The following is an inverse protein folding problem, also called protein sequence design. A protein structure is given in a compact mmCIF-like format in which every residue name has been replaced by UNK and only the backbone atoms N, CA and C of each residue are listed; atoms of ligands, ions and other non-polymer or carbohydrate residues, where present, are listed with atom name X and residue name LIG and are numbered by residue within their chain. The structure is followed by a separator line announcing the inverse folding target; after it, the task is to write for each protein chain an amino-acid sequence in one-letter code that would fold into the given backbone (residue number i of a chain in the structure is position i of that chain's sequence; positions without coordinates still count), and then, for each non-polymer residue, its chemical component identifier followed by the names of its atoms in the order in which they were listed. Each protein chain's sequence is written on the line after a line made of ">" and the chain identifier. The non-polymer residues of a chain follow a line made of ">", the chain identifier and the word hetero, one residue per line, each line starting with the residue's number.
data_IF_515161988117
#
_entry.id   IF_515161988117
#
_cell.length_a   1.000
_cell.length_b   1.000
_cell.length_c   1.000
_cell.angle_alpha   90.00
_cell.angle_beta   90.00
_cell.angle_gamma   90.00
#
_symmetry.space_group_name_H-M   'P 1'
#
loop_
_entity.id
_entity.type
_entity.pdbx_description
1 polymer ?
#
# COMPACT_ATOMS: atom_id res chain seq x y z
N UNK A 1 7.03 5.91 -11.35
CA UNK A 1 7.62 5.38 -13.16
C UNK A 1 8.64 6.52 -13.02
N UNK A 2 9.82 6.17 -13.82
CA UNK A 2 10.64 6.87 -14.26
C UNK A 2 11.03 7.24 -15.47
N UNK A 3 11.43 8.31 -15.70
CA UNK A 3 11.92 9.02 -17.73
C UNK A 3 13.27 8.96 -17.97
N UNK A 4 13.56 8.05 -19.12
CA UNK A 4 14.71 8.77 -19.74
C UNK A 4 14.93 9.08 -20.91
N UNK A 5 15.45 10.46 -20.86
CA UNK A 5 15.97 11.71 -21.78
C UNK A 5 17.20 11.17 -22.48
N UNK A 6 17.23 10.93 -23.93
CA UNK A 6 18.41 10.62 -24.52
C UNK A 6 18.76 12.04 -25.84
N UNK A 7 19.81 12.43 -25.60
CA UNK A 7 20.00 13.73 -26.76
C UNK A 7 21.85 13.82 -26.97
N UNK A 8 22.02 13.97 -27.90
CA UNK A 8 23.41 13.74 -28.63
C UNK A 8 24.35 12.49 -27.47
N UNK A 9 23.87 11.32 -27.12
CA UNK A 9 24.90 10.76 -26.81
C UNK A 9 24.92 11.33 -25.06
N UNK A 10 24.18 11.79 -24.75
CA UNK A 10 23.92 12.01 -23.11
C UNK A 10 22.88 11.80 -22.70
N UNK A 11 22.69 10.70 -21.63
CA UNK A 11 21.35 10.45 -20.86
C UNK A 11 21.01 11.30 -19.69
N UNK A 12 20.09 11.32 -19.25
CA UNK A 12 19.07 11.72 -18.01
C UNK A 12 17.95 11.27 -17.80
N UNK A 13 18.06 10.32 -16.31
CA UNK A 13 17.03 9.78 -15.61
C UNK A 13 16.54 11.17 -14.51
N UNK A 14 15.28 10.97 -14.48
CA UNK A 14 14.37 11.78 -14.03
C UNK A 14 13.37 10.69 -13.29
N UNK A 15 13.52 10.24 -12.12
CA UNK A 15 12.99 8.79 -11.28
C UNK A 15 11.30 9.18 -10.77
N UNK A 16 11.30 10.51 -10.67
CA UNK A 16 10.12 10.85 -9.23
C UNK A 16 10.18 10.25 -8.25
N UNK A 17 9.14 9.63 -7.44
CA UNK A 17 8.77 8.53 -6.39
C UNK A 17 9.18 7.15 -6.61
N UNK A 18 10.24 6.93 -6.32
CA UNK A 18 10.47 5.46 -6.35
C UNK A 18 10.96 4.83 -4.87
N UNK A 19 11.09 3.25 -5.31
CA UNK A 19 11.75 2.51 -4.03
C UNK A 19 12.40 1.48 -4.40
N UNK A 20 13.51 0.62 -3.69
CA UNK A 20 14.24 -0.19 -4.39
C UNK A 20 14.01 -1.61 -4.10
N UNK A 21 13.31 -1.74 -2.44
CA UNK A 21 12.55 -2.56 -2.01
C UNK A 21 11.47 -3.11 -3.33
N UNK A 22 10.99 -4.41 -2.93
CA UNK A 22 9.94 -5.21 -3.75
C UNK A 22 9.03 -4.94 -3.07
N UNK A 23 7.95 -4.88 -4.10
CA UNK A 23 6.56 -4.27 -3.87
C UNK A 23 5.73 -5.29 -4.65
N UNK A 24 4.67 -5.83 -4.10
CA UNK A 24 4.05 -7.04 -4.74
C UNK A 24 2.83 -5.99 -5.62
N UNK A 25 3.01 -4.87 -5.81
CA UNK A 25 1.59 -4.01 -6.44
C UNK A 25 2.05 -3.24 -7.52
N UNK A 26 3.33 -3.73 -8.30
CA UNK A 26 4.00 -2.81 -8.99
C UNK A 26 5.77 -4.00 -9.19
N UNK A 27 6.36 -3.59 -10.54
CA UNK A 27 7.36 -4.00 -10.81
C UNK A 27 8.33 -3.51 -10.61
N UNK A 28 9.75 -4.38 -10.42
CA UNK A 28 10.80 -4.23 -9.15
C UNK A 28 11.45 -2.50 -10.34
N UNK A 29 12.13 -1.87 -9.24
CA UNK A 29 13.18 -0.95 -9.81
C UNK A 29 13.56 -1.25 -10.68
N UNK A 30 13.95 -0.20 -11.85
CA UNK A 30 14.77 -0.83 -12.84
C UNK A 30 16.56 0.51 -13.25
N UNK A 31 17.67 0.01 -12.51
CA UNK A 31 18.68 0.63 -12.70
C UNK A 31 18.84 0.65 -13.89
N UNK A 32 18.82 2.27 -14.82
CA UNK A 32 19.25 2.37 -15.78
C UNK A 32 20.88 3.62 -15.77
N UNK A 33 21.88 2.92 -16.80
CA UNK A 33 22.60 3.99 -16.73
C UNK A 33 22.41 4.95 -17.24
N UNK A 34 22.86 6.22 -16.47
CA UNK A 34 22.55 7.32 -17.15
C UNK A 34 23.95 8.67 -16.82
N UNK A 35 24.15 9.91 -17.40
CA UNK A 35 25.18 10.38 -17.20
C UNK A 35 24.78 11.36 -15.97
N UNK A 36 23.84 12.13 -15.92
CA UNK A 36 22.87 13.28 -15.26
C UNK A 36 21.06 12.55 -14.57
N UNK A 37 21.30 12.35 -13.12
CA UNK A 37 20.37 11.42 -12.16
C UNK A 37 19.45 12.63 -11.59
N UNK A 38 18.34 12.69 -11.68
CA UNK A 38 17.60 13.46 -10.59
C UNK A 38 16.19 12.84 -10.13
N UNK A 39 16.45 13.09 -8.55
CA UNK A 39 16.15 11.89 -7.85
C UNK A 39 15.51 13.06 -6.60
N UNK A 40 14.30 12.21 -6.18
CA UNK A 40 13.89 13.02 -5.21
C UNK A 40 14.50 12.50 -3.92
N UNK A 41 14.32 13.08 -2.94
CA UNK A 41 14.82 12.25 -1.63
C UNK A 41 14.69 12.91 -0.09
N UNK A 42 13.24 12.38 -0.40
CA UNK A 42 12.44 12.63 0.97
C UNK A 42 12.89 11.62 2.12
N UNK A 43 13.00 10.55 1.70
CA UNK A 43 13.55 9.86 2.95
C UNK A 43 15.24 9.40 3.38
N UNK A 44 15.76 10.17 2.43
CA UNK A 44 17.63 10.13 2.20
C UNK A 44 18.35 10.56 3.18
N UNK A 45 17.77 10.81 4.60
CA UNK A 45 18.53 10.96 5.41
C UNK A 45 18.77 9.27 5.99
N UNK A 46 20.01 9.23 6.60
CA UNK A 46 20.24 7.97 7.55
C UNK A 46 19.11 7.60 8.81
N UNK A 47 18.68 8.78 9.17
CA UNK A 47 17.29 8.77 10.11
C UNK A 47 16.06 7.61 10.13
N UNK A 48 15.77 7.79 8.68
CA UNK A 48 15.05 7.14 8.10
C UNK A 48 15.04 5.73 7.84
N UNK A 49 14.78 5.08 8.76
CA UNK A 49 14.71 3.65 9.26
C UNK A 49 13.60 3.12 8.92
N UNK A 50 13.24 1.90 7.78
CA UNK A 50 11.66 1.54 7.94
C UNK A 50 12.05 -0.41 8.09
N UNK A 51 11.33 -0.82 8.85
CA UNK A 51 11.30 -2.41 9.42
C UNK A 51 10.89 -3.05 8.14
N UNK A 52 11.65 -4.48 8.25
CA UNK A 52 10.56 -5.18 6.94
C UNK A 52 9.42 -5.09 7.49
N UNK A 53 8.59 -4.68 5.89
CA UNK A 53 7.23 -5.32 6.00
C UNK A 53 6.50 -6.09 6.19
N UNK A 54 6.76 -7.21 6.66
CA UNK A 54 6.43 -8.77 7.02
C UNK A 54 6.66 -8.53 8.53
N UNK A 55 7.20 -7.80 9.17
CA UNK A 55 7.04 -7.52 11.08
C UNK A 55 5.80 -6.57 11.06
N UNK A 56 5.90 -5.22 10.42
CA UNK A 56 4.57 -4.83 10.65
C UNK A 56 3.13 -5.30 10.24
N UNK A 57 3.20 -6.23 9.12
CA UNK A 57 2.08 -7.03 9.02
C UNK A 57 2.03 -7.79 10.04
N UNK A 58 2.77 -8.47 10.61
CA UNK A 58 2.53 -9.37 11.47
C UNK A 58 2.20 -8.86 12.94
N UNK A 59 2.84 -7.57 13.43
CA UNK A 59 1.98 -6.70 14.38
C UNK A 59 0.71 -6.69 14.16
N UNK A 60 0.41 -6.12 13.08
CA UNK A 60 -1.26 -6.03 12.80
C UNK A 60 -2.31 -6.94 12.76
N UNK A 61 -2.06 -8.07 12.37
CA UNK A 61 -2.17 -9.82 12.36
C UNK A 61 -2.48 -9.71 13.97
N UNK A 62 -1.14 -9.83 14.68
CA UNK A 62 -1.20 -10.26 15.64
C UNK A 62 -2.22 -9.39 17.17
N UNK A 63 -2.37 -8.34 16.39
CA UNK A 63 -3.46 -6.84 16.63
C UNK A 63 -4.56 -7.39 16.64
N UNK A 64 -5.20 -8.04 15.62
CA UNK A 64 -6.35 -8.51 14.95
C UNK A 64 -6.84 -9.49 15.70
N UNK A 65 -5.94 -10.58 15.89
CA UNK A 65 -6.40 -11.74 17.16
C UNK A 65 -6.33 -11.48 18.19
N UNK A 66 -5.39 -10.34 18.84
CA UNK A 66 -6.15 -10.03 20.34
C UNK A 66 -6.66 -9.75 20.81
N UNK A 67 -7.38 -9.18 19.56
CA UNK A 67 -9.31 -7.89 20.06
C UNK A 67 -10.20 -8.52 19.20
N UNK A 68 -10.70 -10.03 18.97
CA UNK A 68 -11.70 -10.21 18.22
C UNK A 68 -12.52 -9.67 18.03
N UNK A 69 -13.64 -8.93 19.12
CA UNK A 69 -14.48 -7.72 18.85
C UNK A 69 -14.37 -7.07 18.09
N UNK A 70 -13.26 -6.11 18.09
CA UNK A 70 -13.15 -4.90 17.50
C UNK A 70 -12.59 -5.21 16.27
N UNK A 71 -12.54 -3.92 15.49
CA UNK A 71 -12.35 -4.07 13.70
C UNK A 71 -10.48 -3.20 13.98
N UNK A 72 -9.55 -3.64 13.06
CA UNK A 72 -8.56 -2.66 13.05
C UNK A 72 -8.82 -1.73 11.87
N UNK A 73 -8.12 -0.63 12.13
CA UNK A 73 -8.59 0.65 11.15
C UNK A 73 -6.69 0.64 10.36
N UNK A 74 -7.12 0.51 9.64
CA UNK A 74 -5.71 0.90 8.84
C UNK A 74 -5.49 2.11 7.58
N UNK A 75 -5.21 3.70 8.18
CA UNK A 75 -5.12 4.50 7.95
C UNK A 75 -3.67 4.59 6.69
N UNK A 76 -4.29 4.65 5.75
CA UNK A 76 -3.09 4.81 4.55
C UNK A 76 -3.79 5.45 3.14
N UNK A 77 -2.79 6.39 2.62
CA UNK A 77 -3.21 6.97 1.21
C UNK A 77 -4.00 6.02 0.32
N UNK A 78 -5.29 6.34 -0.71
CA UNK A 78 -5.59 5.59 -1.23
C UNK A 78 -5.18 5.41 -2.85
N UNK A 79 -4.07 5.88 -3.29
CA UNK A 79 -3.13 5.44 -4.22
C UNK A 79 -1.63 4.48 -3.78
N UNK A 80 -1.34 3.63 -4.31
CA UNK A 80 0.01 3.02 -3.95
C UNK A 80 -0.31 2.32 -2.19
N UNK A 81 -0.29 2.75 -1.21
CA UNK A 81 -0.09 2.38 0.15
C UNK A 81 -1.19 1.59 0.70
N UNK A 82 -2.50 1.72 0.49
CA UNK A 82 -3.71 0.94 0.66
C UNK A 82 -3.27 -0.36 0.11
N UNK A 83 -3.45 -0.34 -1.17
CA UNK A 83 -3.22 -1.80 -2.35
C UNK A 83 -2.10 -2.16 -1.89
N UNK A 84 -0.63 -2.20 -1.42
CA UNK A 84 0.27 -2.64 -1.20
C UNK A 84 0.15 -3.56 0.43
N UNK A 85 -0.39 -2.72 1.46
CA UNK A 85 -0.38 -3.23 2.57
C UNK A 85 -1.87 -4.35 2.15
N UNK A 86 -2.53 -3.81 1.31
CA UNK A 86 -3.82 -5.36 1.01
C UNK A 86 -3.19 -6.23 0.76
N UNK A 87 -2.24 -6.31 -0.40
CA UNK A 87 -1.48 -7.61 -1.06
C UNK A 87 -0.79 -8.15 0.00
N UNK A 88 0.49 -7.44 0.59
CA UNK A 88 0.77 -7.81 1.83
C UNK A 88 -0.05 -8.60 3.22
N UNK A 89 -0.49 -8.04 3.20
CA UNK A 89 -1.84 -9.05 4.26
C UNK A 89 -2.51 -10.36 3.27
N UNK A 90 -2.38 -9.94 2.10
CA UNK A 90 -2.96 -11.93 1.27
C UNK A 90 -1.43 -12.70 1.26
N UNK A 91 -0.23 -12.04 1.33
CA UNK A 91 1.01 -12.78 1.01
C UNK A 91 1.57 -13.37 1.95
N UNK A 92 0.88 -12.65 3.70
CA UNK A 92 1.06 -13.01 4.51
C UNK A 92 0.11 -14.17 5.66
N UNK A 93 -1.27 -15.03 4.25
CA UNK A 93 -1.87 -15.51 4.40
C UNK A 93 -3.79 -15.09 4.87
N UNK A 94 -3.58 -13.56 5.00
CA UNK A 94 -4.57 -12.89 5.51
C UNK A 94 -5.91 -13.22 4.75
N UNK A 95 -7.15 -14.40 4.69
CA UNK A 95 -7.98 -14.67 3.74
C UNK A 95 -9.18 -14.10 4.02
N UNK A 96 -9.54 -13.32 5.31
CA UNK A 96 -10.96 -13.13 5.17
C UNK A 96 -11.30 -11.65 4.37
N UNK A 97 -12.21 -11.31 4.50
CA UNK A 97 -12.86 -9.65 3.79
C UNK A 97 -12.07 -8.65 4.16
N UNK A 98 -11.15 -7.97 3.51
CA UNK A 98 -10.93 -6.52 3.70
C UNK A 98 -11.74 -5.25 4.14
N UNK A 99 -12.34 -4.71 4.36
CA UNK A 99 -13.15 -3.31 4.63
C UNK A 99 -12.58 -2.81 3.53
N UNK A 100 -13.01 -1.61 2.85
CA UNK A 100 -12.95 -0.72 2.26
C UNK A 100 -13.71 0.27 2.80
N UNK A 101 -13.04 1.87 3.15
CA UNK A 101 -13.54 3.17 2.85
C UNK A 101 -13.83 3.04 1.76
N UNK A 102 -15.11 4.08 1.38
CA UNK A 102 -15.84 4.28 -0.13
C UNK A 102 -14.64 4.73 -1.07
N UNK A 103 -13.56 6.20 0.05
CA UNK A 103 -12.50 6.30 -0.95
C UNK A 103 -11.34 5.44 -1.79
N UNK A 104 -11.07 4.44 -0.74
CA UNK A 104 -10.28 3.42 -1.44
C UNK A 104 -10.80 2.85 -2.77
N UNK A 105 -12.05 2.57 -2.71
CA UNK A 105 -12.74 1.76 -3.83
C UNK A 105 -12.24 1.45 -5.49
N UNK A 106 -12.30 2.92 -5.80
CA UNK A 106 -12.05 3.22 -7.36
C UNK A 106 -10.33 2.78 -7.29
N UNK A 107 -9.59 2.96 -6.19
CA UNK A 107 -8.44 2.86 -6.69
C UNK A 107 -7.84 0.94 -6.60
N UNK A 108 -8.30 0.10 -5.24
CA UNK A 108 -8.26 -0.94 -5.29
C UNK A 108 -9.05 -1.86 -6.65
N UNK A 109 -9.80 -1.13 -7.02
CA UNK A 109 -10.59 -1.89 -8.36
C UNK A 109 -9.67 -1.85 -9.60
N UNK A 110 -9.16 -0.58 -9.81
CA UNK A 110 -8.28 -0.35 -10.87
C UNK A 110 -6.91 -1.06 -10.57
N UNK A 111 -6.53 -1.59 -9.48
CA UNK A 111 -5.16 -2.50 -9.40
C UNK A 111 -5.57 -3.82 -9.42
N UNK A 112 -7.17 -4.32 -9.01
CA UNK A 112 -7.17 -5.64 -9.24
C UNK A 112 -7.79 -5.91 -10.92
N UNK A 113 -7.90 -4.80 -11.87
CA UNK A 113 -7.77 -5.16 -13.37
C UNK A 113 -6.80 -5.19 -13.73
N UNK A 114 -5.80 -4.44 -13.04
CA UNK A 114 -4.31 -4.49 -13.43
C UNK A 114 -3.48 -6.01 -13.12
N UNK A 115 -4.76 -6.90 -12.44
CA UNK A 115 -4.20 -8.32 -12.35
C UNK A 115 -3.27 -8.58 -10.57
N UNK A 116 -3.37 -7.68 -9.87
CA UNK A 116 -2.85 -7.43 -8.29
C UNK A 116 -3.75 -8.15 -7.52
N UNK A 117 -3.36 -9.22 -7.21
CA UNK A 117 -3.98 -10.18 -6.19
C UNK A 117 -4.90 -9.33 -4.66
N UNK A 118 -5.95 -8.55 -4.85
CA UNK A 118 -6.28 -8.41 -3.55
C UNK A 118 -7.42 -9.11 -2.80
N UNK A 119 -7.49 -9.95 -3.59
CA UNK A 119 -8.44 -10.55 -2.28
C UNK A 119 -9.82 -10.40 -2.39
N UNK A 120 -10.87 -11.04 -1.80
CA UNK A 120 -12.11 -10.23 -1.15
C UNK A 120 -12.34 -8.93 -0.91
N UNK A 121 -12.62 -8.19 -1.61
CA UNK A 121 -12.52 -6.45 -0.95
C UNK A 121 -14.13 -5.74 -0.84
N UNK A 122 -14.41 -5.56 0.50
CA UNK A 122 -16.40 -4.76 0.76
C UNK A 122 -15.88 -3.71 1.32
N UNK A 123 -17.11 -2.96 0.81
CA UNK A 123 -17.38 -1.56 1.55
C UNK A 123 -17.79 -1.37 2.55
N UNK A 124 -17.21 -0.49 3.46
CA UNK A 124 -17.64 -0.72 4.42
C UNK A 124 -19.44 -0.17 4.79
N UNK A 125 -19.67 0.71 4.22
CA UNK A 125 -21.71 1.30 3.36
C UNK A 125 -22.07 -0.01 3.33
N UNK A 126 -21.70 -1.49 3.48
CA UNK A 126 -22.67 -2.42 2.82
C UNK A 126 -22.52 -3.43 3.85
N UNK A 127 -21.90 -2.62 5.16
CA UNK A 127 -21.22 -3.84 6.40
C UNK A 127 -22.42 -3.78 6.88
N UNK A 128 -23.50 -5.04 7.49
CA UNK A 128 -24.28 -5.22 8.79
C UNK A 128 -23.25 -5.27 10.41
N UNK A 129 -24.13 -4.60 11.15
CA UNK A 129 -24.12 -4.26 12.29
C UNK A 129 -22.51 -5.09 12.78
N UNK A 130 -22.80 -6.06 12.71
CA UNK A 130 -21.43 -7.15 13.40
C UNK A 130 -20.27 -7.48 12.32
N UNK A 131 -20.46 -7.40 11.38
CA UNK A 131 -19.75 -7.58 10.30
C UNK A 131 -18.10 -7.24 10.18
N UNK A 132 -18.35 -6.06 11.01
CA UNK A 132 -16.56 -5.51 10.96
C UNK A 132 -16.02 -5.71 12.16
N UNK A 133 -16.58 -7.08 13.26
CA UNK A 133 -16.02 -7.36 14.08
C UNK A 133 -15.12 -7.83 13.78
N UNK A 134 -13.45 -8.36 14.44
CA UNK A 134 -12.38 -9.01 14.01
C UNK A 134 -12.00 -8.35 12.59
N UNK A 135 -12.45 -7.62 12.10
CA UNK A 135 -11.90 -7.24 10.54
C UNK A 135 -10.85 -6.39 10.47
N UNK A 136 -10.14 -5.97 9.38
CA UNK A 136 -9.36 -4.90 8.89
C UNK A 136 -10.39 -4.19 8.15
N UNK A 137 -10.05 -3.06 8.38
CA UNK A 137 -11.18 -2.01 7.35
C UNK A 137 -9.59 -0.30 6.95
N UNK A 138 -9.53 -0.42 5.88
CA UNK A 138 -8.74 0.20 5.24
C UNK A 138 -9.38 1.92 4.46
N UNK A 139 -8.73 2.84 5.28
CA UNK A 139 -9.22 4.03 5.08
C UNK A 139 -8.49 5.16 5.01
N UNK A 140 -8.50 6.20 4.17
CA UNK A 140 -7.53 7.31 3.99
C UNK A 140 -7.37 7.71 5.62
N UNK A 141 -6.03 8.30 6.14
CA UNK A 141 -5.56 8.96 7.36
C UNK A 141 -6.56 9.83 8.00
N UNK A 142 -7.08 10.62 6.97
CA UNK A 142 -8.11 11.36 8.09
C UNK A 142 -9.38 10.76 8.33
N UNK A 143 -9.83 9.79 7.85
CA UNK A 143 -10.75 9.13 8.52
C UNK A 143 -10.58 8.22 9.84
N UNK A 144 -9.38 8.17 10.34
CA UNK A 144 -9.09 7.79 11.74
C UNK A 144 -9.98 8.26 12.64
N UNK A 145 -9.90 9.22 12.92
CA UNK A 145 -10.52 10.50 13.30
C UNK A 145 -12.36 10.79 13.38
N UNK A 146 -12.80 10.29 12.10
CA UNK A 146 -14.17 10.44 12.05
C UNK A 146 -14.98 9.24 12.85
N UNK A 147 -15.92 9.40 13.07
CA UNK A 147 -17.40 8.40 13.76
C UNK A 147 -17.21 7.64 12.78
N UNK A 148 -17.42 6.15 12.93
CA UNK A 148 -17.76 5.61 12.16
C UNK A 148 -19.08 4.40 12.64
#
# INVERSE_FOLDING_TARGET
>A
AQILLEHAGERVVVTGDYKRRADPTCPPFEVIPCDIFVTEATFGLPVFTHPPIGEEIAKLLARLASEPDRCVLVGAYALGKAQRVIAELRRAGHSDPIWLHGAMERMCRLYQDFGVDLGDLRLVADAGKDELRGAIVVCPPSALNDRW
#
